data_IF_125728590679
#
_entry.id   IF_125728590679
#
_cell.length_a   1.000
_cell.length_b   1.000
_cell.length_c   1.000
_cell.angle_alpha   90.00
_cell.angle_beta   90.00
_cell.angle_gamma   90.00
#
_symmetry.space_group_name_H-M   'P 1'
#
loop_
_entity.id
_entity.type
_entity.pdbx_description
1 polymer ?
#
# COMPACT_ATOMS: atom_id res chain seq x y z
N UNK A 1 18.41 -22.58 61.69
CA UNK A 1 17.99 -21.33 61.40
C UNK A 1 18.87 -21.18 59.45
N UNK A 2 18.96 -22.36 59.11
CA UNK A 2 19.46 -22.14 57.92
C UNK A 2 18.69 -22.88 56.33
N UNK A 3 17.52 -22.85 56.78
CA UNK A 3 16.26 -23.47 55.41
C UNK A 3 15.52 -22.43 54.85
N UNK A 4 15.63 -20.98 56.07
CA UNK A 4 14.59 -20.00 55.45
C UNK A 4 15.01 -18.63 54.32
N UNK A 5 16.39 -18.86 54.38
CA UNK A 5 17.10 -17.99 53.28
C UNK A 5 17.05 -18.36 52.05
N UNK A 6 17.01 -19.59 51.34
CA UNK A 6 16.74 -20.45 50.38
C UNK A 6 15.83 -20.32 49.58
N UNK A 7 14.44 -20.12 50.13
CA UNK A 7 13.38 -20.02 49.78
C UNK A 7 13.19 -18.32 49.25
N UNK A 8 13.57 -17.56 50.08
CA UNK A 8 13.35 -16.05 49.76
C UNK A 8 14.32 -15.87 48.15
N UNK A 9 15.57 -16.12 48.29
CA UNK A 9 16.30 -15.77 47.30
C UNK A 9 16.10 -16.73 45.78
N UNK A 10 15.00 -17.85 46.28
CA UNK A 10 15.02 -18.42 44.93
C UNK A 10 13.16 -17.56 44.46
N UNK A 11 13.24 -16.68 45.17
CA UNK A 11 11.61 -16.35 44.53
C UNK A 11 11.67 -15.16 44.42
N UNK A 12 12.65 -14.57 44.78
CA UNK A 12 13.46 -12.93 44.59
C UNK A 12 13.93 -13.10 42.78
N UNK A 13 14.91 -14.38 42.54
CA UNK A 13 14.74 -14.10 41.20
C UNK A 13 14.03 -14.52 40.15
N UNK A 14 13.02 -15.32 40.64
CA UNK A 14 12.13 -15.35 39.82
C UNK A 14 11.48 -14.35 39.37
N UNK A 15 10.80 -13.57 40.31
CA UNK A 15 10.03 -12.46 39.72
C UNK A 15 10.85 -11.45 38.90
N UNK A 16 12.58 -11.53 39.46
CA UNK A 16 13.08 -10.40 38.53
C UNK A 16 13.58 -11.16 37.65
N UNK A 17 13.56 -12.73 37.18
CA UNK A 17 13.65 -13.19 35.66
C UNK A 17 12.03 -13.07 34.97
N UNK A 18 11.03 -12.61 35.53
CA UNK A 18 10.15 -12.47 34.94
C UNK A 18 9.51 -10.76 34.42
N UNK A 19 9.87 -10.12 35.55
CA UNK A 19 10.07 -8.90 35.29
C UNK A 19 11.04 -8.57 34.09
N UNK A 20 12.43 -8.81 34.05
CA UNK A 20 13.17 -8.69 32.78
C UNK A 20 12.81 -9.52 31.70
N UNK A 21 11.60 -10.66 31.51
CA UNK A 21 11.41 -10.85 30.39
C UNK A 21 10.15 -10.33 30.39
N UNK A 22 9.40 -9.49 30.94
CA UNK A 22 7.99 -8.64 30.70
C UNK A 22 8.54 -7.74 30.35
N UNK A 23 9.84 -7.22 30.30
CA UNK A 23 10.48 -5.73 29.80
C UNK A 23 11.16 -6.08 28.65
N UNK A 24 11.76 -7.23 27.98
CA UNK A 24 11.88 -7.44 26.84
C UNK A 24 10.84 -8.39 26.22
N UNK A 25 9.55 -8.35 26.34
CA UNK A 25 8.51 -8.55 25.45
C UNK A 25 8.17 -7.15 25.52
N UNK A 26 7.93 -6.02 26.02
CA UNK A 26 7.69 -4.77 26.17
C UNK A 26 8.33 -4.04 25.09
N UNK A 27 9.72 -4.51 25.36
CA UNK A 27 10.81 -3.93 23.78
C UNK A 27 10.74 -4.67 22.24
N UNK A 28 10.01 -6.05 23.00
CA UNK A 28 10.29 -6.30 21.47
C UNK A 28 8.67 -5.88 20.55
N UNK A 29 7.96 -5.25 21.12
CA UNK A 29 6.35 -4.46 20.83
C UNK A 29 7.22 -2.86 20.91
N UNK A 30 8.10 -2.36 20.61
CA UNK A 30 8.65 -0.83 21.06
C UNK A 30 8.38 -0.33 19.54
N UNK A 31 8.71 -0.60 18.63
CA UNK A 31 9.05 -0.01 17.25
C UNK A 31 7.84 -0.08 15.92
N UNK A 32 6.99 0.17 16.09
CA UNK A 32 5.81 0.27 15.49
C UNK A 32 5.89 0.84 14.41
N UNK A 33 6.50 1.96 14.15
CA UNK A 33 7.05 2.87 13.49
C UNK A 33 8.50 2.73 12.51
N UNK A 34 8.73 2.73 11.69
CA UNK A 34 10.31 2.85 11.63
C UNK A 34 11.18 3.63 10.82
N UNK A 35 11.91 4.32 10.96
CA UNK A 35 11.96 5.24 9.68
C UNK A 35 13.80 5.38 9.29
N UNK A 36 14.56 4.24 9.59
CA UNK A 36 15.81 3.61 9.29
C UNK A 36 15.95 4.19 7.96
N UNK A 37 15.34 3.46 7.53
CA UNK A 37 15.61 3.96 5.62
C UNK A 37 15.00 5.45 5.20
N UNK A 38 14.20 6.06 5.69
CA UNK A 38 14.74 7.51 5.30
C UNK A 38 15.70 8.50 5.84
N UNK A 39 16.01 7.67 6.90
CA UNK A 39 17.70 8.29 7.73
C UNK A 39 18.75 8.20 6.54
N UNK A 40 19.11 6.42 6.46
CA UNK A 40 19.96 6.37 5.51
C UNK A 40 19.49 6.80 4.05
N UNK A 41 18.69 7.08 3.38
CA UNK A 41 18.62 7.83 2.17
C UNK A 41 18.97 9.39 2.23
N UNK A 42 18.73 10.05 3.26
CA UNK A 42 19.42 11.41 3.76
C UNK A 42 20.61 11.50 3.94
N UNK A 43 21.15 10.55 4.49
CA UNK A 43 22.55 10.36 4.49
C UNK A 43 23.36 10.42 3.58
N UNK A 44 22.99 9.44 2.73
CA UNK A 44 23.72 9.04 1.16
C UNK A 44 23.51 10.21 0.26
N UNK A 45 22.01 10.84 0.37
CA UNK A 45 22.14 11.56 -0.84
C UNK A 45 22.43 13.05 -0.43
N UNK A 46 22.66 13.61 0.51
CA UNK A 46 23.36 14.58 1.35
C UNK A 46 24.94 14.40 0.89
N UNK A 47 25.60 13.37 0.68
CA UNK A 47 26.35 12.77 0.47
C UNK A 47 27.00 12.92 -0.69
N UNK A 48 26.38 12.50 -1.79
CA UNK A 48 26.18 13.05 -3.38
C UNK A 48 25.74 14.02 -3.60
N UNK A 49 25.01 15.12 -2.85
CA UNK A 49 24.94 16.66 -3.05
C UNK A 49 25.89 17.50 -2.93
N UNK A 50 26.85 16.68 -1.48
CA UNK A 50 28.24 17.26 -1.47
C UNK A 50 29.74 17.06 -2.62
N UNK A 51 29.07 16.02 -3.40
CA UNK A 51 29.91 15.47 -4.65
C UNK A 51 31.13 14.44 -3.84
N UNK A 52 30.67 14.07 -2.57
CA UNK A 52 31.45 13.29 -2.01
C UNK A 52 31.25 11.42 -2.64
N UNK A 53 32.08 11.05 -2.69
CA UNK A 53 31.88 9.37 -3.00
C UNK A 53 30.81 8.56 -1.59
N UNK A 54 29.84 7.76 -2.23
CA UNK A 54 29.57 6.35 -1.11
C UNK A 54 29.90 5.00 -1.46
N UNK A 55 30.56 4.78 -0.47
CA UNK A 55 31.18 3.78 -0.31
C UNK A 55 30.15 2.30 -0.72
N UNK A 56 30.82 1.04 -1.01
CA UNK A 56 29.84 -0.21 -0.75
C UNK A 56 29.53 -0.16 0.36
N UNK A 57 29.79 -0.04 1.37
CA UNK A 57 29.43 -0.30 2.61
C UNK A 57 28.22 0.44 3.18
N UNK A 58 28.52 1.54 2.84
CA UNK A 58 27.32 3.06 2.87
C UNK A 58 26.06 2.76 2.18
N UNK A 59 26.16 2.16 0.65
CA UNK A 59 25.02 1.44 0.13
C UNK A 59 24.33 0.10 0.84
N UNK A 60 25.33 -0.80 1.03
CA UNK A 60 24.66 -1.93 1.96
C UNK A 60 24.15 -1.70 3.01
N UNK A 61 24.06 -0.38 4.12
CA UNK A 61 23.63 0.21 5.21
C UNK A 61 22.12 0.50 4.67
N UNK A 62 21.91 1.45 3.53
CA UNK A 62 20.92 1.12 3.33
C UNK A 62 20.23 0.61 2.34
N UNK A 63 20.44 -1.01 1.77
CA UNK A 63 19.65 -1.92 1.37
C UNK A 63 19.07 -2.58 2.09
N UNK A 64 20.01 -2.93 3.53
CA UNK A 64 19.65 -3.74 4.55
C UNK A 64 18.85 -3.00 5.36
N UNK A 65 18.61 -1.48 5.07
CA UNK A 65 17.47 -0.67 5.97
C UNK A 65 16.25 -1.15 5.65
N UNK A 66 15.36 -1.19 7.02
CA UNK A 66 13.95 -1.81 7.51
C UNK A 66 13.17 -1.76 5.66
N UNK A 67 13.30 -0.38 5.24
CA UNK A 67 12.17 -0.55 3.98
C UNK A 67 12.43 -0.98 2.93
N UNK A 68 14.37 -0.95 2.73
CA UNK A 68 14.64 -1.62 1.28
C UNK A 68 15.05 -2.53 1.60
N UNK A 69 14.64 -3.75 2.74
CA UNK A 69 15.75 -4.61 3.04
C UNK A 69 14.51 -6.01 2.30
N UNK A 70 13.03 -5.06 2.49
CA UNK A 70 12.13 -6.26 1.05
C UNK A 70 12.62 -6.30 -0.04
N UNK A 71 13.47 -5.48 -0.99
CA UNK A 71 13.64 -5.71 -2.17
C UNK A 71 15.22 -6.76 -1.91
N UNK A 72 15.83 -6.71 -1.25
CA UNK A 72 16.59 -7.52 -0.99
C UNK A 72 16.08 -9.22 -0.68
N UNK A 73 15.07 -9.65 0.28
CA UNK A 73 15.07 -10.51 0.67
C UNK A 73 13.49 -11.34 -0.66
N UNK A 74 13.28 -10.48 -1.54
CA UNK A 74 12.39 -10.74 -2.80
C UNK A 74 13.88 -10.98 -3.86
N UNK A 75 14.82 -11.05 -3.54
CA UNK A 75 16.08 -11.20 -4.06
C UNK A 75 15.90 -10.38 -5.65
N UNK A 76 15.04 -9.08 -5.40
CA UNK A 76 14.81 -8.21 -6.86
C UNK A 76 16.24 -7.44 -6.72
N UNK A 77 17.61 -7.65 -7.20
CA UNK A 77 18.64 -6.71 -7.22
C UNK A 77 18.40 -5.75 -8.28
N UNK A 78 17.66 -6.17 -9.27
CA UNK A 78 16.98 -4.94 -10.49
C UNK A 78 16.37 -3.59 -9.67
N UNK A 79 16.03 -4.02 -8.44
CA UNK A 79 15.29 -2.60 -8.43
C UNK A 79 15.77 -1.74 -6.95
N UNK A 80 17.02 -2.84 -6.59
CA UNK A 80 17.63 -1.62 -5.57
C UNK A 80 19.05 -1.24 -6.15
N UNK A 81 19.12 -1.89 -7.68
CA UNK A 81 20.28 -0.89 -9.03
C UNK A 81 19.72 0.11 -9.28
N UNK A 82 18.31 0.67 -9.49
CA UNK A 82 17.47 1.11 -9.93
C UNK A 82 17.76 2.21 -8.97
N UNK A 83 17.20 1.99 -7.97
CA UNK A 83 16.94 2.99 -6.74
C UNK A 83 18.23 3.47 -6.58
N UNK A 84 19.54 3.08 -6.58
CA UNK A 84 21.29 3.44 -6.62
C UNK A 84 21.32 4.16 -7.76
N UNK A 85 20.81 3.64 -8.96
CA UNK A 85 20.96 4.29 -10.52
C UNK A 85 20.62 6.27 -10.04
N UNK A 86 19.01 6.19 -9.45
CA UNK A 86 18.29 7.26 -9.77
C UNK A 86 18.92 7.98 -8.53
N UNK A 87 19.55 7.87 -7.61
CA UNK A 87 19.95 8.80 -6.19
C UNK A 87 20.77 9.48 -7.16
N UNK A 88 22.14 8.25 -7.76
CA UNK A 88 22.97 8.77 -8.12
C UNK A 88 22.98 10.15 -9.45
N UNK A 89 21.81 9.90 -10.11
CA UNK A 89 21.19 11.02 -11.30
C UNK A 89 20.82 12.32 -10.94
N UNK A 90 20.00 11.98 -9.62
CA UNK A 90 19.17 13.15 -8.81
C UNK A 90 20.63 13.94 -7.96
N UNK A 91 20.66 13.39 -7.03
CA UNK A 91 21.70 14.29 -6.03
C UNK A 91 22.99 13.96 -6.17
N UNK A 92 23.86 12.92 -7.45
CA UNK A 92 25.16 13.29 -7.35
C UNK A 92 25.15 13.76 -8.77
N UNK A 93 24.49 14.36 -9.97
CA UNK A 93 24.53 15.02 -10.91
C UNK A 93 24.91 14.21 -11.96
N UNK A 94 25.15 12.82 -11.93
CA UNK A 94 25.57 12.12 -12.54
C UNK A 94 24.51 11.11 -13.74
N UNK A 95 25.62 11.68 -14.99
CA UNK A 95 24.62 10.38 -16.16
C UNK A 95 23.54 11.35 -16.91
N UNK A 96 23.68 12.80 -16.74
CA UNK A 96 22.66 13.58 -17.24
C UNK A 96 22.05 13.31 -18.63
N UNK A 97 22.54 12.66 -19.73
CA UNK A 97 22.22 12.59 -20.91
C UNK A 97 21.14 10.67 -20.16
N UNK A 98 21.49 10.07 -19.82
CA UNK A 98 20.41 9.30 -19.00
C UNK A 98 19.49 9.41 -18.55
N UNK A 99 19.35 10.33 -17.88
CA UNK A 99 18.63 11.21 -16.60
C UNK A 99 17.33 12.13 -17.75
N UNK A 100 17.85 12.59 -18.81
CA UNK A 100 17.37 13.82 -19.25
C UNK A 100 16.85 12.58 -20.62
N UNK A 101 17.30 11.54 -20.88
CA UNK A 101 16.38 10.50 -21.75
C UNK A 101 15.31 9.98 -21.19
N UNK A 102 15.48 9.12 -19.89
CA UNK A 102 14.43 8.88 -18.76
C UNK A 102 13.16 9.42 -18.99
N UNK A 103 13.36 10.85 -18.41
CA UNK A 103 12.49 11.92 -18.22
C UNK A 103 11.91 12.46 -19.57
N UNK A 104 12.23 12.01 -20.53
CA UNK A 104 11.12 12.49 -21.93
C UNK A 104 10.62 10.81 -22.37
N UNK A 105 10.97 10.21 -21.63
CA UNK A 105 9.95 9.59 -22.14
C UNK A 105 8.42 9.52 -22.59
N UNK A 106 7.89 8.74 -23.44
CA UNK A 106 6.40 9.81 -24.31
C UNK A 106 5.60 8.70 -22.97
N UNK A 107 4.15 8.70 -23.02
CA UNK A 107 3.20 7.99 -22.48
C UNK A 107 3.23 6.23 -23.26
N UNK A 108 3.31 6.32 -24.75
CA UNK A 108 3.50 5.03 -24.85
C UNK A 108 4.42 4.40 -24.82
N UNK A 109 5.92 4.90 -24.84
CA UNK A 109 6.99 4.46 -23.74
C UNK A 109 7.03 3.47 -22.69
N UNK A 110 6.33 4.60 -22.15
CA UNK A 110 5.88 3.82 -20.44
C UNK A 110 5.06 3.26 -20.51
N UNK A 111 3.57 3.40 -20.92
CA UNK A 111 3.08 1.99 -21.01
C UNK A 111 3.25 0.62 -21.33
N UNK A 112 4.20 0.39 -22.09
CA UNK A 112 4.37 -0.56 -22.89
C UNK A 112 5.79 -1.42 -21.86
N UNK A 113 6.40 -0.40 -21.07
CA UNK A 113 7.28 -0.97 -20.27
C UNK A 113 7.70 -0.22 -19.16
N UNK A 114 7.10 -1.61 -18.07
CA UNK A 114 7.15 -1.66 -16.74
C UNK A 114 8.58 -0.81 -16.40
N UNK A 115 9.92 -1.53 -16.75
CA UNK A 115 10.89 -1.08 -16.48
C UNK A 115 11.28 0.49 -16.82
N UNK A 116 10.95 0.95 -17.58
CA UNK A 116 10.55 2.29 -18.19
C UNK A 116 10.22 3.15 -17.08
N UNK A 117 8.86 2.55 -17.06
CA UNK A 117 7.93 3.25 -16.14
C UNK A 117 8.31 3.66 -14.48
N UNK A 118 8.78 2.43 -14.07
CA UNK A 118 9.73 2.48 -12.83
C UNK A 118 10.93 3.69 -12.69
N UNK A 119 11.42 3.57 -13.35
CA UNK A 119 12.63 4.47 -13.86
C UNK A 119 12.56 5.98 -13.68
N UNK A 120 10.74 6.23 -14.45
CA UNK A 120 10.57 7.54 -14.50
C UNK A 120 9.90 7.82 -12.99
N UNK A 121 9.17 7.22 -12.38
CA UNK A 121 8.19 7.40 -11.45
C UNK A 121 9.62 7.92 -10.12
N UNK A 122 10.49 6.77 -10.60
CA UNK A 122 11.47 6.60 -9.52
C UNK A 122 12.49 8.37 -9.38
N UNK A 123 12.88 8.54 -10.76
CA UNK A 123 13.54 9.71 -11.04
C UNK A 123 12.62 11.48 -10.39
N UNK A 124 11.31 11.10 -11.32
CA UNK A 124 10.19 12.15 -10.71
C UNK A 124 9.89 12.35 -9.46
N UNK A 125 9.60 11.29 -8.64
CA UNK A 125 9.67 11.20 -7.30
C UNK A 125 10.89 11.91 -6.56
N UNK A 126 12.49 11.76 -6.97
CA UNK A 126 13.45 12.09 -6.56
C UNK A 126 13.93 13.51 -6.79
N UNK A 127 13.64 13.70 -8.08
CA UNK A 127 13.75 15.36 -8.29
C UNK A 127 13.00 15.71 -7.26
N UNK A 128 11.59 15.33 -6.70
CA UNK A 128 10.51 16.76 -6.26
C UNK A 128 11.38 16.09 -4.84
N UNK A 129 11.97 15.48 -4.28
CA UNK A 129 12.42 14.94 -3.03
C UNK A 129 14.01 16.13 -2.97
N UNK A 130 14.72 16.34 -3.96
CA UNK A 130 15.60 17.30 -4.36
C UNK A 130 15.24 18.76 -4.06
N UNK A 131 13.58 18.83 -4.76
CA UNK A 131 13.42 20.39 -4.37
C UNK A 131 13.36 20.63 -3.01
N UNK A 132 12.41 19.93 -2.42
CA UNK A 132 11.66 19.65 -1.10
C UNK A 132 12.65 19.33 0.02
N UNK A 133 13.84 19.34 -0.04
CA UNK A 133 14.92 18.47 0.50
C UNK A 133 14.94 19.18 1.97
N UNK A 134 14.65 20.28 2.16
CA UNK A 134 14.87 20.89 3.62
C UNK A 134 13.70 20.40 4.50
N UNK A 135 12.29 20.61 3.89
CA UNK A 135 10.85 20.41 4.28
C UNK A 135 10.85 19.07 4.40
N UNK A 136 11.60 17.81 3.73
CA UNK A 136 11.20 17.09 4.22
C UNK A 136 12.09 16.54 5.04
N UNK A 137 13.80 16.95 5.49
CA UNK A 137 14.11 16.54 6.66
C UNK A 137 13.32 16.83 7.80
N UNK A 138 12.80 18.54 7.61
CA UNK A 138 12.33 19.05 9.34
C UNK A 138 10.58 18.44 9.58
N UNK A 139 9.74 17.88 8.42
CA UNK A 139 9.07 17.07 8.38
C UNK A 139 9.36 15.76 8.87
N UNK A 140 10.35 15.13 8.82
CA UNK A 140 11.24 13.82 9.41
C UNK A 140 11.61 13.97 10.97
N UNK A 141 11.83 14.89 11.33
CA UNK A 141 12.42 15.50 12.21
C UNK A 141 11.46 15.77 13.79
N UNK A 142 10.24 16.93 12.86
CA UNK A 142 9.15 17.24 13.79
C UNK A 142 7.97 16.47 13.96
N UNK A 143 7.57 15.96 12.95
CA UNK A 143 6.23 15.25 12.64
C UNK A 143 6.16 13.81 13.45
N UNK A 144 4.84 13.68 14.66
CA UNK A 144 4.80 12.56 15.10
C UNK A 144 4.35 11.59 14.40
N UNK A 145 5.11 10.33 14.00
CA UNK A 145 4.74 9.38 13.18
C UNK A 145 4.24 8.18 14.10
N UNK A 146 3.88 7.86 14.95
CA UNK A 146 3.62 7.24 15.82
C UNK A 146 2.05 7.56 16.66
N UNK A 147 1.74 9.02 16.52
CA UNK A 147 0.59 9.46 16.90
C UNK A 147 -0.35 9.42 15.59
N UNK A 148 0.40 9.60 14.63
CA UNK A 148 -0.25 9.14 13.35
C UNK A 148 -0.95 7.80 13.02
N UNK A 149 -0.06 7.19 13.72
CA UNK A 149 -0.64 5.26 13.20
C UNK A 149 -1.35 5.27 14.56
N UNK A 150 -1.94 5.75 15.87
CA UNK A 150 -2.71 5.60 16.84
C UNK A 150 -4.17 6.02 15.90
N UNK A 151 -4.09 7.46 15.34
CA UNK A 151 -5.08 8.01 14.36
C UNK A 151 -5.66 7.09 13.56
N UNK A 152 -5.05 6.33 12.58
CA UNK A 152 -4.93 5.55 11.32
C UNK A 152 -6.02 4.65 12.35
N UNK A 153 -5.36 3.67 13.20
CA UNK A 153 -6.01 2.91 14.05
C UNK A 153 -7.64 3.38 14.62
N UNK A 154 -7.67 4.30 14.88
CA UNK A 154 -9.18 4.59 15.53
C UNK A 154 -9.83 5.39 14.30
N UNK A 155 -9.12 5.70 12.99
CA UNK A 155 -10.42 6.02 11.77
C UNK A 155 -10.62 4.30 11.26
N UNK A 156 -9.65 3.30 11.18
CA UNK A 156 -10.20 1.89 10.81
C UNK A 156 -11.41 1.57 11.79
N UNK A 157 -11.21 1.80 12.85
CA UNK A 157 -12.01 1.54 14.16
C UNK A 157 -13.52 1.66 13.56
N UNK A 158 -13.18 3.26 13.46
CA UNK A 158 -14.59 3.95 13.13
C UNK A 158 -15.01 3.99 11.78
N UNK A 159 -14.49 3.42 10.88
CA UNK A 159 -14.73 3.23 9.56
C UNK A 159 -15.89 1.51 9.67
N UNK A 160 -15.14 0.40 10.32
CA UNK A 160 -15.62 -0.99 10.60
C UNK A 160 -16.93 -0.68 11.41
N UNK A 161 -16.82 0.37 12.66
CA UNK A 161 -18.22 0.54 13.61
C UNK A 161 -17.94 0.18 14.63
N UNK A 162 -16.70 -0.62 15.12
CA UNK A 162 -16.10 -1.50 16.10
C UNK A 162 -14.95 -1.14 16.36
N UNK A 163 -14.23 -1.58 17.76
CA UNK A 163 -12.95 -1.45 17.71
C UNK A 163 -11.66 -2.67 17.19
N UNK A 164 -10.97 -2.66 16.62
CA UNK A 164 -10.49 -3.61 16.20
C UNK A 164 -9.65 -4.44 17.42
N UNK A 165 -10.29 -5.53 17.31
CA UNK A 165 -10.37 -6.70 18.26
C UNK A 165 -8.75 -7.22 18.78
N UNK A 166 -8.37 -6.89 20.43
CA UNK A 166 -6.98 -6.87 20.87
C UNK A 166 -6.19 -8.10 20.39
N UNK A 167 -6.52 -9.17 19.87
CA UNK A 167 -6.06 -10.45 19.42
C UNK A 167 -5.46 -10.52 17.87
N UNK A 168 -6.07 -9.26 17.23
CA UNK A 168 -5.32 -8.65 15.88
C UNK A 168 -4.14 -8.06 16.39
N UNK A 169 -3.11 -8.42 15.94
CA UNK A 169 -2.08 -8.01 15.40
C UNK A 169 -1.24 -6.69 14.41
N UNK A 170 -1.64 -5.60 14.62
CA UNK A 170 -1.77 -4.89 13.22
C UNK A 170 0.09 -4.72 13.16
N UNK A 171 0.70 -5.22 11.78
CA UNK A 171 1.76 -4.64 11.41
C UNK A 171 2.40 -3.27 11.52
N UNK A 172 3.67 -3.23 11.97
CA UNK A 172 4.70 -2.21 11.60
C UNK A 172 4.48 -1.32 10.55
N UNK A 173 4.98 -0.12 10.19
CA UNK A 173 4.60 0.83 9.43
C UNK A 173 6.59 0.69 9.47
N UNK A 174 7.35 1.04 8.08
CA UNK A 174 8.18 1.16 7.79
C UNK A 174 8.07 2.45 6.71
N UNK A 175 8.69 3.36 6.77
CA UNK A 175 9.02 4.32 5.80
C UNK A 175 10.01 4.42 4.79
N UNK A 176 9.95 4.38 3.26
CA UNK A 176 11.02 4.84 2.73
C UNK A 176 11.15 5.96 1.91
N UNK A 177 11.74 6.04 0.46
CA UNK A 177 11.58 6.69 -0.50
C UNK A 177 11.37 5.76 -1.35
N UNK A 178 10.36 5.51 -2.28
CA UNK A 178 10.73 5.06 -3.47
C UNK A 178 9.66 5.49 -4.89
N UNK A 179 8.38 5.36 -4.69
CA UNK A 179 7.21 5.41 -6.22
C UNK A 179 6.25 5.99 -5.99
N UNK A 180 6.23 6.99 -4.57
CA UNK A 180 4.72 7.59 -3.87
C UNK A 180 3.28 6.67 -3.54
N UNK A 181 3.87 5.06 -2.91
CA UNK A 181 3.47 4.26 -2.98
C UNK A 181 2.67 3.76 -1.69
N UNK A 182 1.82 2.93 -1.30
CA UNK A 182 1.98 2.32 0.10
C UNK A 182 1.56 0.88 -0.47
N UNK A 183 2.51 -0.64 0.48
CA UNK A 183 2.04 -1.67 0.39
C UNK A 183 2.22 -2.31 1.57
N UNK A 184 1.22 -3.36 1.71
CA UNK A 184 1.09 -4.57 3.18
C UNK A 184 1.70 -5.76 2.20
N UNK A 185 2.70 -5.67 3.20
CA UNK A 185 3.88 -7.00 3.07
C UNK A 185 3.37 -8.09 4.23
N UNK A 186 4.20 -9.06 3.76
CA UNK A 186 3.77 -10.28 4.88
C UNK A 186 4.14 -9.62 6.46
N UNK A 187 5.67 -9.06 6.34
CA UNK A 187 5.95 -8.41 7.83
C UNK A 187 5.51 -6.73 8.35
N UNK A 188 5.26 -6.40 7.41
CA UNK A 188 5.06 -4.71 7.68
C UNK A 188 4.40 -3.89 6.28
N UNK A 189 3.76 -2.73 6.89
CA UNK A 189 3.51 -1.86 5.56
C UNK A 189 4.34 -0.75 5.37
N UNK A 190 5.04 -1.11 4.26
CA UNK A 190 5.99 -0.24 3.41
C UNK A 190 4.83 1.36 2.79
N UNK A 191 5.96 1.93 3.01
CA UNK A 191 5.12 3.47 2.72
C UNK A 191 6.12 4.70 2.14
N UNK A 192 6.05 4.82 1.32
CA UNK A 192 6.71 6.24 0.65
C UNK A 192 6.73 7.55 1.54
N UNK A 193 8.03 7.57 2.37
CA UNK A 193 7.88 9.10 2.90
C UNK A 193 7.47 10.35 2.39
N UNK A 194 7.21 10.42 0.68
CA UNK A 194 7.47 11.58 0.15
C UNK A 194 5.78 11.22 -0.18
N UNK A 195 5.42 10.50 -0.41
CA UNK A 195 3.89 10.42 -0.59
C UNK A 195 2.80 11.05 0.62
N UNK A 196 3.44 10.58 1.84
CA UNK A 196 3.21 10.98 3.36
C UNK A 196 3.13 12.32 3.33
N UNK A 197 4.48 12.89 2.90
CA UNK A 197 4.53 14.70 3.10
C UNK A 197 3.78 15.50 2.35
N UNK A 198 3.39 14.89 1.14
CA UNK A 198 2.31 15.52 0.16
C UNK A 198 1.19 15.49 0.88
N UNK A 199 0.85 14.50 1.16
CA UNK A 199 -0.57 14.74 2.05
C UNK A 199 -0.57 15.61 3.48
N UNK A 200 -2.19 16.32 3.23
CA UNK A 200 -2.58 16.52 4.55
C UNK A 200 -2.75 15.60 5.98
N UNK A 201 -2.90 16.15 7.03
CA UNK A 201 -3.16 15.37 7.77
C UNK A 201 -4.01 14.73 7.98
N UNK A 202 -5.37 14.75 7.73
CA UNK A 202 -6.63 13.96 7.33
C UNK A 202 -6.28 12.59 5.96
N UNK A 203 -5.53 13.06 5.44
CA UNK A 203 -5.28 12.20 4.22
C UNK A 203 -4.11 11.36 4.68
N UNK A 204 -3.43 11.62 5.43
CA UNK A 204 -2.12 10.44 5.78
C UNK A 204 -2.71 9.59 6.68
N UNK A 205 -4.04 10.29 7.89
CA UNK A 205 -4.58 8.80 8.25
C UNK A 205 -5.01 8.27 7.91
N UNK A 206 -6.14 8.66 6.93
CA UNK A 206 -7.42 7.57 6.28
C UNK A 206 -6.42 6.69 5.32
N UNK A 207 -5.53 7.42 4.49
CA UNK A 207 -4.23 6.37 3.72
C UNK A 207 -3.76 5.71 4.41
N UNK A 208 -3.50 5.51 5.82
CA UNK A 208 -2.75 4.75 6.59
C UNK A 208 -3.97 3.68 7.36
N UNK A 209 -5.06 4.14 7.31
CA UNK A 209 -6.11 3.61 7.72
C UNK A 209 -7.24 2.25 6.39
N UNK A 210 -6.50 2.80 5.71
CA UNK A 210 -6.73 1.70 4.12
C UNK A 210 -5.90 1.30 3.97
N UNK A 211 -4.38 0.67 4.35
CA UNK A 211 -3.15 0.25 4.48
C UNK A 211 -3.40 -0.66 5.31
N UNK A 212 -4.13 -0.43 6.68
CA UNK A 212 -4.97 -1.25 7.84
C UNK A 212 -5.76 -1.71 7.78
N UNK A 213 -6.46 -1.37 6.81
CA UNK A 213 -7.62 -2.24 6.64
C UNK A 213 -7.33 -3.83 5.49
N UNK A 214 -5.93 -3.51 4.41
CA UNK A 214 -5.94 -4.56 4.06
C UNK A 214 -5.42 -5.81 5.15
N UNK A 215 -4.18 -5.02 6.00
CA UNK A 215 -3.89 -5.90 7.55
C UNK A 215 -5.11 -6.54 7.55
N UNK A 216 -5.67 -5.93 8.12
CA UNK A 216 -7.13 -5.95 8.94
C UNK A 216 -7.98 -7.63 8.25
N UNK A 217 -8.15 -7.26 7.17
CA UNK A 217 -9.24 -8.00 6.72
C UNK A 217 -8.04 -9.70 6.25
N UNK A 218 -6.62 -9.91 6.13
CA UNK A 218 -6.49 -10.64 6.38
C UNK A 218 -6.16 -11.98 7.02
N UNK A 219 -7.08 -11.25 8.53
CA UNK A 219 -7.43 -12.04 9.64
C UNK A 219 -8.75 -12.80 9.65
N UNK A 220 -9.52 -12.49 8.89
CA UNK A 220 -10.76 -12.82 8.25
C UNK A 220 -11.04 -13.48 6.34
N UNK A 221 -9.90 -13.64 6.03
CA UNK A 221 -9.77 -14.40 4.56
C UNK A 221 -10.20 -15.51 5.41
N UNK A 222 -11.37 -16.17 3.81
CA UNK A 222 -11.91 -17.54 3.54
C UNK A 222 -10.91 -18.51 3.45
N UNK A 223 -9.99 -18.75 4.22
CA UNK A 223 -8.97 -20.05 3.29
C UNK A 223 -9.62 -20.93 2.60
N UNK A 224 -10.75 -21.38 2.54
CA UNK A 224 -11.73 -22.00 1.58
C UNK A 224 -11.89 -21.29 0.30
N UNK A 225 -11.93 -20.30 0.28
CA UNK A 225 -11.62 -19.57 -0.82
C UNK A 225 -10.25 -19.18 -2.03
N UNK A 226 -11.03 -20.25 -3.43
CA UNK A 226 -9.84 -20.76 -4.29
C UNK A 226 -8.72 -19.32 -4.91
N UNK A 227 -8.22 -19.07 -3.73
CA UNK A 227 -7.02 -17.69 -4.29
C UNK A 227 -6.19 -18.03 -5.68
N UNK A 228 -5.92 -19.17 -6.01
CA UNK A 228 -5.08 -20.01 -6.69
C UNK A 228 -5.93 -20.33 -8.66
N UNK A 229 -7.14 -19.76 -8.26
CA UNK A 229 -7.56 -19.32 -9.72
C UNK A 229 -7.45 -17.77 -10.08
N UNK A 230 -7.53 -17.54 -10.83
CA UNK A 230 -6.52 -15.75 -11.17
C UNK A 230 -8.24 -15.26 -11.47
N UNK A 231 -9.46 -15.42 -11.71
CA UNK A 231 -10.88 -14.56 -11.64
C UNK A 231 -11.11 -14.80 -10.62
N UNK A 232 -11.04 -15.74 -9.67
CA UNK A 232 -11.19 -15.46 -7.90
C UNK A 232 -10.49 -14.23 -7.62
N UNK A 233 -9.13 -14.20 -7.73
CA UNK A 233 -8.21 -13.27 -7.34
C UNK A 233 -8.51 -12.16 -7.56
N UNK A 234 -8.94 -11.99 -8.80
CA UNK A 234 -9.38 -10.41 -9.37
C UNK A 234 -10.55 -9.99 -8.64
N UNK A 235 -11.25 -10.55 -8.54
CA UNK A 235 -13.42 -10.31 -8.23
C UNK A 235 -12.35 -9.83 -6.90
N UNK A 236 -11.67 -10.86 -6.21
CA UNK A 236 -10.85 -10.55 -3.95
C UNK A 236 -10.16 -8.88 -4.37
N UNK A 237 -9.67 -9.21 -4.83
CA UNK A 237 -8.90 -7.33 -5.36
C UNK A 237 -9.67 -6.39 -5.30
N UNK A 238 -10.63 -6.61 -6.43
CA UNK A 238 -11.83 -5.66 -6.86
C UNK A 238 -12.67 -5.38 -5.39
N UNK A 239 -13.30 -6.20 -4.86
CA UNK A 239 -13.70 -6.16 -3.34
C UNK A 239 -13.19 -5.17 -2.69
N UNK A 240 -11.18 -6.18 -2.44
CA UNK A 240 -10.44 -5.64 -1.57
C UNK A 240 -9.70 -4.17 -1.29
N UNK A 241 -9.79 -3.11 -2.45
CA UNK A 241 -9.32 -1.93 -3.08
C UNK A 241 -10.65 -0.93 -2.94
N UNK A 242 -11.79 -1.86 -3.18
CA UNK A 242 -13.23 -1.16 -3.49
C UNK A 242 -13.74 -0.85 -1.90
N UNK A 243 -13.45 -1.68 -1.01
CA UNK A 243 -13.89 -1.35 0.32
C UNK A 243 -12.59 -0.15 1.09
N UNK A 244 -11.62 -0.65 1.04
CA UNK A 244 -10.53 0.29 1.42
C UNK A 244 -10.43 1.59 0.69
N UNK A 245 -11.12 2.06 -0.72
CA UNK A 245 -10.99 3.10 -0.83
C UNK A 245 -12.39 3.82 -0.48
N UNK A 246 -13.03 3.40 0.28
CA UNK A 246 -14.13 4.52 0.99
C UNK A 246 -14.02 4.67 1.64
N UNK A 247 -12.29 4.27 2.76
CA UNK A 247 -11.66 4.93 3.81
C UNK A 247 -10.85 6.62 3.42
N UNK A 248 -10.12 6.48 2.54
CA UNK A 248 -9.32 7.48 1.82
C UNK A 248 -10.08 8.28 0.64
N UNK A 249 -10.99 7.95 0.15
CA UNK A 249 -11.39 8.48 -1.54
C UNK A 249 -12.58 8.66 -1.29
N UNK A 250 -13.68 8.73 -0.20
CA UNK A 250 -14.82 8.20 -0.31
C UNK A 250 -15.45 10.10 -0.34
N UNK A 251 -14.92 11.37 -0.31
CA UNK A 251 -15.03 12.44 -0.51
C UNK A 251 -14.65 13.20 -2.07
N UNK A 252 -14.33 11.89 -2.57
CA UNK A 252 -13.54 12.64 -4.22
C UNK A 252 -12.73 11.26 -4.80
N UNK A 253 -12.82 10.95 -5.66
CA UNK A 253 -11.60 9.22 -6.19
C UNK A 253 -11.10 10.86 -7.25
N UNK A 254 -11.08 11.60 -8.05
CA UNK A 254 -11.00 12.61 -8.43
C UNK A 254 -9.82 13.43 -8.05
N UNK A 255 -10.71 14.25 -7.02
CA UNK A 255 -9.59 15.26 -6.25
C UNK A 255 -8.69 14.59 -5.59
N UNK A 256 -9.02 13.15 -4.61
CA UNK A 256 -7.78 12.48 -4.30
C UNK A 256 -6.32 12.44 -5.13
N UNK A 257 -6.58 12.01 -6.53
CA UNK A 257 -5.49 11.80 -7.17
C UNK A 257 -4.89 12.80 -7.76
N UNK A 258 -5.61 14.28 -7.73
CA UNK A 258 -5.57 14.93 -8.76
C UNK A 258 -4.24 16.27 -7.42
N UNK A 259 -4.57 15.86 -6.30
CA UNK A 259 -3.86 16.46 -4.86
C UNK A 259 -2.71 15.39 -4.17
N UNK A 260 -2.81 14.47 -4.58
CA UNK A 260 -1.72 13.18 -4.15
C UNK A 260 -0.63 12.81 -4.80
N UNK A 261 -1.31 11.90 -6.10
CA UNK A 261 -0.58 11.18 -7.12
C UNK A 261 -0.14 12.35 -7.93
N UNK A 262 1.30 12.32 -8.94
CA UNK A 262 1.97 12.59 -9.97
C UNK A 262 1.33 12.12 -11.54
N UNK A 263 1.65 13.20 -12.10
CA UNK A 263 1.50 12.75 -13.54
C UNK A 263 2.91 11.55 -13.77
N UNK A 264 2.03 10.74 -14.72
CA UNK A 264 0.67 10.26 -15.25
C UNK A 264 -0.13 9.25 -14.59
N UNK A 265 0.23 9.11 -12.93
CA UNK A 265 -0.56 8.12 -12.44
C UNK A 265 -1.98 8.56 -12.21
N UNK A 266 -1.45 10.34 -11.52
CA UNK A 266 -3.42 11.00 -11.34
C UNK A 266 -4.21 10.83 -12.60
N UNK A 267 -3.43 11.19 -13.71
CA UNK A 267 -4.52 10.86 -15.41
C UNK A 267 -4.77 9.70 -15.16
N UNK A 268 -4.07 8.77 -14.66
CA UNK A 268 -4.32 7.15 -15.73
C UNK A 268 -5.39 7.05 -14.74
N UNK A 269 -5.47 7.27 -13.41
CA UNK A 269 -6.19 6.68 -12.24
C UNK A 269 -7.71 7.37 -12.11
N UNK A 270 -7.79 8.47 -12.69
CA UNK A 270 -9.20 9.32 -13.06
C UNK A 270 -9.69 8.46 -13.85
N UNK A 271 -8.91 8.59 -15.50
CA UNK A 271 -9.36 8.22 -16.16
C UNK A 271 -10.20 6.76 -16.78
N UNK A 272 -9.16 5.65 -15.51
CA UNK A 272 -10.04 4.47 -15.20
C UNK A 272 -11.23 4.07 -14.48
N UNK A 273 -11.36 5.48 -13.10
CA UNK A 273 -12.50 5.82 -12.71
C UNK A 273 -13.46 5.78 -13.40
N UNK A 274 -13.32 7.27 -14.89
CA UNK A 274 -14.87 7.28 -15.38
C UNK A 274 -14.89 6.01 -16.54
N UNK A 275 -14.25 5.70 -16.68
CA UNK A 275 -14.05 3.57 -17.42
C UNK A 275 -14.77 3.27 -16.51
N UNK A 276 -15.09 2.81 -15.11
CA UNK A 276 -15.12 1.83 -14.18
C UNK A 276 -16.61 1.08 -14.38
N UNK A 277 -17.60 1.75 -15.12
CA UNK A 277 -18.90 1.28 -15.05
C UNK A 277 -18.69 0.60 -16.31
N UNK A 278 -18.16 0.89 -17.60
CA UNK A 278 -18.07 0.18 -18.82
C UNK A 278 -16.80 -0.99 -18.73
N UNK A 279 -15.77 -0.73 -17.52
CA UNK A 279 -15.13 -2.03 -17.67
C UNK A 279 -15.25 -2.91 -17.08
N UNK A 280 -16.47 -2.80 -16.07
CA UNK A 280 -17.63 -3.47 -15.27
C UNK A 280 -18.35 -4.37 -16.20
N UNK A 281 -19.16 -3.49 -17.12
CA UNK A 281 -19.73 -4.52 -18.02
C UNK A 281 -18.70 -5.56 -18.91
N UNK A 282 -17.62 -5.07 -19.32
CA UNK A 282 -17.06 -5.93 -20.08
C UNK A 282 -16.24 -7.29 -19.70
N UNK A 283 -16.14 -6.71 -18.22
CA UNK A 283 -15.84 -8.16 -16.97
C UNK A 283 -16.61 -9.08 -17.19
N UNK A 284 -17.74 -8.51 -17.02
CA UNK A 284 -19.16 -9.31 -16.70
C UNK A 284 -19.21 -10.16 -18.17
N UNK A 285 -19.39 -9.29 -19.40
CA UNK A 285 -19.47 -9.80 -20.95
C UNK A 285 -18.42 -11.71 -20.56
N UNK A 286 -17.06 -10.94 -20.62
CA UNK A 286 -15.87 -12.27 -20.35
C UNK A 286 -16.44 -13.23 -19.20
N UNK A 287 -16.64 -13.00 -18.08
CA UNK A 287 -16.95 -14.12 -17.69
C UNK A 287 -18.08 -14.83 -17.77
N UNK A 288 -19.36 -14.20 -18.34
CA UNK A 288 -20.69 -14.58 -18.69
C UNK A 288 -20.12 -15.89 -19.92
N UNK A 289 -19.45 -15.01 -21.11
CA UNK A 289 -18.95 -15.82 -22.01
C UNK A 289 -17.82 -17.34 -21.68
N UNK A 290 -17.11 -17.08 -20.55
CA UNK A 290 -16.47 -18.54 -20.40
C UNK A 290 -17.44 -19.09 -19.18
N UNK A 291 -18.38 -18.88 -18.68
CA UNK A 291 -19.71 -19.47 -18.28
C UNK A 291 -20.43 -20.49 -19.20
N UNK A 292 -20.68 -19.94 -20.01
CA UNK A 292 -21.37 -20.83 -21.43
C UNK A 292 -20.51 -21.26 -22.49
N UNK A 293 -19.03 -21.22 -21.73
CA UNK A 293 -18.05 -22.48 -22.94
C UNK A 293 -17.61 -21.95 -24.41
N UNK A 294 -18.28 -20.30 -24.61
CA UNK A 294 -17.82 -19.59 -25.71
C UNK A 294 -16.60 -19.80 -25.76
N UNK A 295 -15.58 -19.64 -24.58
CA UNK A 295 -14.23 -18.85 -24.28
C UNK A 295 -13.60 -19.94 -23.57
N UNK A 296 -12.25 -20.33 -23.62
CA UNK A 296 -11.65 -21.14 -23.08
C UNK A 296 -11.17 -20.44 -21.23
N UNK A 297 -10.49 -20.92 -20.40
CA UNK A 297 -10.24 -20.08 -19.40
C UNK A 297 -9.03 -19.47 -19.74
N UNK A 298 -7.68 -19.89 -20.31
CA UNK A 298 -6.91 -18.99 -20.64
C UNK A 298 -7.24 -17.86 -21.70
N UNK A 299 -8.18 -17.80 -22.26
CA UNK A 299 -8.53 -17.23 -22.94
C UNK A 299 -9.65 -15.64 -22.17
N UNK A 300 -9.92 -16.35 -21.51
CA UNK A 300 -10.95 -15.49 -20.11
C UNK A 300 -9.72 -14.68 -19.29
N UNK A 301 -8.70 -15.20 -19.04
CA UNK A 301 -7.89 -14.49 -18.15
C UNK A 301 -6.86 -13.54 -19.31
N UNK A 302 -6.86 -13.78 -20.49
CA UNK A 302 -5.96 -13.24 -21.21
C UNK A 302 -6.75 -11.24 -21.27
N UNK A 303 -8.45 -11.55 -21.47
CA UNK A 303 -9.27 -10.72 -22.12
C UNK A 303 -9.37 -10.18 -20.41
N UNK A 304 -9.18 -10.65 -19.43
CA UNK A 304 -9.91 -9.99 -18.03
C UNK A 304 -8.21 -9.10 -17.72
N UNK A 305 -6.94 -9.52 -18.16
CA UNK A 305 -6.18 -8.54 -17.85
C UNK A 305 -5.83 -7.81 -18.64
N UNK A 306 -6.63 -7.30 -19.56
CA UNK A 306 -6.69 -5.91 -20.76
C UNK A 306 -7.85 -4.68 -19.92
N UNK A 307 -8.93 -5.53 -19.38
CA UNK A 307 -9.79 -4.71 -18.39
C UNK A 307 -9.10 -4.35 -17.22
N UNK A 308 -8.55 -5.28 -16.53
CA UNK A 308 -8.23 -5.28 -15.02
C UNK A 308 -6.82 -4.52 -14.78
N UNK A 309 -7.11 -3.20 -14.19
CA UNK A 309 -5.96 -2.31 -14.39
C UNK A 309 -5.28 -2.12 -12.62
N UNK A 310 -4.17 -1.36 -11.97
CA UNK A 310 -4.21 -1.33 -10.95
C UNK A 310 -4.74 -2.09 -9.62
N UNK A 311 -4.66 -3.29 -9.71
CA UNK A 311 -5.34 -4.45 -8.69
C UNK A 311 -6.92 -4.35 -8.81
N UNK A 312 -7.80 -3.33 -9.60
CA UNK A 312 -9.22 -3.07 -9.47
C UNK A 312 -9.66 -1.93 -8.85
N UNK A 313 -8.67 -1.37 -8.35
CA UNK A 313 -8.88 0.23 -7.31
C UNK A 313 -10.46 0.95 -7.83
N UNK A 314 -10.08 1.71 -9.16
CA UNK A 314 -11.21 2.14 -9.88
C UNK A 314 -12.70 1.23 -9.65
N UNK A 315 -12.41 -0.22 -10.63
CA UNK A 315 -13.80 -0.65 -10.85
C UNK A 315 -14.38 -0.82 -9.19
N UNK A 316 -13.33 -1.29 -8.59
CA UNK A 316 -13.81 -1.71 -6.88
C UNK A 316 -14.50 -0.12 -6.08
N UNK A 317 -13.39 0.73 -6.14
CA UNK A 317 -14.14 2.21 -5.62
C UNK A 317 -15.73 2.68 -6.47
N UNK A 318 -15.58 2.09 -7.46
CA UNK A 318 -17.19 2.54 -8.22
C UNK A 318 -18.15 2.05 -7.82
N UNK A 319 -17.65 0.57 -7.89
CA UNK A 319 -18.83 -0.86 -6.59
C UNK A 319 -19.44 -0.15 -5.62
N UNK A 320 -18.61 -0.22 -4.65
CA UNK A 320 -18.75 0.28 -3.05
C UNK A 320 -19.21 1.74 -2.92
N UNK A 321 -19.07 2.39 -4.49
CA UNK A 321 -19.31 3.35 -4.23
C UNK A 321 -21.20 3.24 -4.46
N UNK A 322 -21.63 2.68 -4.96
CA UNK A 322 -23.25 2.58 -5.79
C UNK A 322 -23.83 1.41 -4.42
N UNK A 323 -22.93 0.85 -3.95
CA UNK A 323 -23.52 0.12 -2.31
C UNK A 323 -23.95 1.09 -1.74
N UNK A 324 -22.92 1.60 -0.87
CA UNK A 324 -22.86 2.82 -0.37
C UNK A 324 -24.02 3.94 -0.59
N UNK A 325 -24.61 4.21 -1.69
CA UNK A 325 -25.43 5.25 -2.49
C UNK A 325 -26.77 4.59 -2.26
N UNK A 326 -26.50 3.29 -2.39
CA UNK A 326 -28.01 2.50 -2.29
C UNK A 326 -28.37 2.45 -0.64
N UNK A 327 -27.28 2.44 0.36
CA UNK A 327 -27.65 2.40 1.62
C UNK A 327 -27.35 1.10 1.98
N UNK A 328 -26.58 0.38 1.30
CA UNK A 328 -26.51 -1.03 1.78
C UNK A 328 -24.69 -1.05 2.07
N UNK A 329 -23.90 0.10 2.77
CA UNK A 329 -22.73 0.70 3.50
C UNK A 329 -22.52 -0.92 4.29
N UNK A 330 -23.38 -0.39 5.36
CA UNK A 330 -23.39 -1.90 6.45
C UNK A 330 -23.27 -3.39 6.46
N UNK A 331 -24.35 -3.61 5.78
CA UNK A 331 -23.96 -4.48 4.84
C UNK A 331 -23.01 -5.35 4.81
N UNK A 332 -21.85 -4.27 3.71
CA UNK A 332 -20.92 -4.09 3.04
C UNK A 332 -20.09 -4.72 3.86
N UNK A 333 -20.11 -3.81 5.13
CA UNK A 333 -18.55 -3.96 5.94
C UNK A 333 -18.98 -5.10 7.03
N UNK A 334 -19.78 -5.76 6.80
CA UNK A 334 -20.34 -7.02 7.37
C UNK A 334 -19.65 -8.56 6.70
N UNK A 335 -19.57 -7.86 5.61
CA UNK A 335 -18.89 -9.23 4.68
C UNK A 335 -17.88 -8.77 3.51
N UNK A 336 -17.12 -7.80 4.34
CA UNK A 336 -15.65 -7.65 3.68
C UNK A 336 -14.93 -8.31 3.60
N UNK A 337 -14.97 -9.56 4.08
CA UNK A 337 -14.08 -10.94 3.65
C UNK A 337 -14.60 -11.99 2.40
N UNK A 338 -16.01 -10.82 1.75
CA UNK A 338 -17.14 -12.49 0.99
C UNK A 338 -16.62 -11.33 -0.16
N UNK A 339 -16.35 -11.46 -1.50
CA UNK A 339 -16.27 -11.22 -3.05
C UNK A 339 -17.89 -11.18 -3.48
N UNK A 340 -18.48 -12.58 -3.09
CA UNK A 340 -19.38 -12.63 -3.89
C UNK A 340 -20.79 -11.95 -2.77
N UNK A 341 -20.49 -11.75 -1.83
CA UNK A 341 -21.57 -11.53 -1.37
C UNK A 341 -21.54 -9.60 -1.34
N UNK A 342 -20.64 -9.21 -1.78
CA UNK A 342 -19.99 -7.59 -2.69
C UNK A 342 -20.66 -7.46 -3.89
N UNK A 343 -19.95 -8.62 -4.65
CA UNK A 343 -20.85 -8.72 -6.08
C UNK A 343 -22.49 -8.98 -5.90
N UNK A 344 -23.22 -9.33 -4.99
CA UNK A 344 -24.58 -9.40 -4.48
C UNK A 344 -25.09 -8.02 -4.36
N UNK A 345 -24.05 -7.38 -3.17
CA UNK A 345 -24.74 -6.48 -2.49
C UNK A 345 -24.74 -5.39 -4.16
N UNK A 346 -23.46 -5.06 -4.83
CA UNK A 346 -23.33 -4.19 -5.77
C UNK A 346 -24.55 -4.49 -6.93
N UNK A 347 -25.47 -6.04 -7.25
CA UNK A 347 -26.51 -5.90 -8.15
C UNK A 347 -27.22 -5.12 -7.85
N UNK A 348 -27.83 -5.28 -6.27
CA UNK A 348 -28.83 -5.03 -5.92
C UNK A 348 -29.01 -3.21 -5.73
N UNK A 349 -27.51 -2.90 -5.23
CA UNK A 349 -27.73 -0.88 -5.36
C UNK A 349 -27.69 -0.61 -7.06
N UNK A 350 -27.30 -1.45 -8.11
CA UNK A 350 -27.19 -1.48 -9.13
C UNK A 350 -28.72 -0.78 -9.88
N UNK A 351 -29.73 -1.84 -9.50
CA UNK A 351 -31.05 -1.72 -9.37
C UNK A 351 -31.36 -0.85 -9.54
N UNK A 352 -31.09 -0.30 -8.11
CA UNK A 352 -31.86 1.06 -6.84
C UNK A 352 -31.50 2.26 -7.56
N UNK A 353 -30.23 2.12 -8.47
CA UNK A 353 -29.29 3.63 -8.40
C UNK A 353 -29.55 4.18 -9.83
N UNK A 354 -30.20 2.68 -10.82
CA UNK A 354 -29.91 3.05 -12.54
C UNK A 354 -28.74 2.55 -12.87
N UNK A 355 -27.71 1.91 -12.36
CA UNK A 355 -26.47 1.75 -13.08
C UNK A 355 -26.54 0.17 -13.61
N UNK A 356 -25.20 -0.22 -14.52
CA UNK A 356 -25.23 -1.81 -15.16
C UNK A 356 -25.29 -2.82 -13.88
N UNK A 357 -26.20 -3.46 -14.63
CA UNK A 357 -26.43 -4.89 -13.52
C UNK A 357 -25.78 -5.70 -14.08
N UNK A 358 -24.92 -6.63 -13.51
CA UNK A 358 -24.65 -7.87 -13.45
C UNK A 358 -25.47 -8.94 -13.52
N UNK A 359 -25.91 -9.85 -13.98
CA UNK A 359 -26.52 -10.97 -14.60
C UNK A 359 -26.54 -11.61 -13.11
N UNK A 360 -27.63 -12.54 -13.11
CA UNK A 360 -28.24 -13.57 -11.88
C UNK A 360 -27.52 -14.87 -12.07
N UNK A 361 -26.94 -14.83 -13.36
CA UNK A 361 -25.71 -16.50 -14.06
C UNK A 361 -24.66 -16.76 -13.35
#
# INVERSE_FOLDING_TARGET
MTKTYKTANMTINKILLAGLFLLKIQAVFSQTVDLTSVDEFFKISSMLKQGKDVSEEQWRQLEHSTGYKVFAEQNDRFLIRTVKSAMQMVFGNSREAEKKRILNLSQAEISENKTSMLRKLLLDNYQEIDRNYASLKSFRENYNFDSLRGKAIERLSSFLGKPIDSTIVLKPVYFFFFTLDGKDEENALYIDFNLIYKMTERQRRDFLAHEYFHNYRFFFENHDFNHKNDLNFMLDMIQNEGIADQIDKSQGYESYFSEVAVSPVSEIMIHLYHQAESDLEKIHDIVISYAKNEISEDKMIDKLLEVYKFNGHAIGFYMSSQIVKAGYGREMLKSFYNPFEFYRLYRLAAIKNGSFQLSEE
#
